data_IF_285450368153
#
_entry.id   IF_285450368153
#
_cell.length_a   1.000
_cell.length_b   1.000
_cell.length_c   1.000
_cell.angle_alpha   90.00
_cell.angle_beta   90.00
_cell.angle_gamma   90.00
#
_symmetry.space_group_name_H-M   'P 1'
#
loop_
_entity.id
_entity.type
_entity.pdbx_description
1 polymer ?
#
# COMPACT_ATOMS: atom_id res chain seq x y z
N UNK A 1 -21.10 -8.06 -3.61
CA UNK A 1 -20.18 -6.72 -2.79
C UNK A 1 -18.77 -6.59 -3.87
N UNK A 2 -18.56 -4.60 -3.74
CA UNK A 2 -17.70 -4.41 -5.25
C UNK A 2 -16.81 -2.99 -4.55
N UNK A 3 -15.88 -3.06 -5.06
CA UNK A 3 -14.76 -2.08 -4.46
C UNK A 3 -15.67 -0.68 -4.24
N UNK A 4 -16.64 -0.79 -4.99
CA UNK A 4 -17.79 1.00 -4.72
C UNK A 4 -18.15 0.82 -3.74
N UNK A 5 -18.68 0.12 -3.10
CA UNK A 5 -19.51 -0.30 -1.87
C UNK A 5 -18.29 -0.34 -0.82
N UNK A 6 -17.09 -1.18 -0.55
CA UNK A 6 -15.79 -0.06 0.20
C UNK A 6 -15.59 1.67 0.22
N UNK A 7 -16.01 1.94 -1.21
CA UNK A 7 -15.76 3.25 -1.48
C UNK A 7 -16.64 4.15 -0.56
N UNK A 8 -18.06 4.16 -1.14
CA UNK A 8 -18.99 4.16 -0.20
C UNK A 8 -19.09 4.46 1.23
N UNK A 9 -18.50 3.25 2.00
CA UNK A 9 -18.59 3.04 3.24
C UNK A 9 -17.13 3.78 3.92
N UNK A 10 -16.24 4.08 3.35
CA UNK A 10 -15.03 5.24 3.51
C UNK A 10 -15.38 6.96 3.30
N UNK A 11 -16.71 6.73 2.55
CA UNK A 11 -16.67 8.54 2.48
C UNK A 11 -18.02 8.56 3.33
N UNK A 12 -18.70 7.79 4.16
CA UNK A 12 -19.38 7.92 5.32
C UNK A 12 -18.19 8.26 6.50
N UNK A 13 -17.44 7.01 6.77
CA UNK A 13 -16.42 7.66 7.87
C UNK A 13 -15.60 8.61 7.61
N UNK A 14 -15.62 9.09 6.66
CA UNK A 14 -14.88 10.49 6.15
C UNK A 14 -15.83 11.70 6.70
N UNK A 15 -17.44 11.76 6.39
CA UNK A 15 -18.11 12.43 6.16
C UNK A 15 -18.57 12.53 8.06
N UNK A 16 -18.06 11.54 8.55
CA UNK A 16 -18.52 11.17 10.52
C UNK A 16 -17.43 11.89 11.26
N UNK A 17 -16.39 11.52 10.47
CA UNK A 17 -15.01 11.47 11.17
C UNK A 17 -13.77 12.68 10.83
N UNK A 18 -14.15 13.52 9.53
CA UNK A 18 -13.31 14.54 8.49
C UNK A 18 -12.01 13.58 8.58
N UNK A 19 -11.29 14.04 9.10
CA UNK A 19 -9.54 13.92 8.52
C UNK A 19 -8.93 12.78 9.18
N UNK A 20 -9.95 12.41 10.62
CA UNK A 20 -9.75 11.15 10.89
C UNK A 20 -10.29 9.54 10.17
N UNK A 21 -10.96 10.19 9.70
CA UNK A 21 -11.95 9.05 8.90
C UNK A 21 -11.16 7.79 8.42
N UNK A 22 -9.86 8.15 7.85
CA UNK A 22 -8.77 6.86 8.17
C UNK A 22 -8.81 5.83 9.14
N UNK A 23 -8.87 6.64 10.33
CA UNK A 23 -8.84 5.67 11.45
C UNK A 23 -9.22 4.32 11.53
N UNK A 24 -10.59 4.43 11.19
CA UNK A 24 -11.87 3.96 11.02
C UNK A 24 -11.82 2.51 9.62
N UNK A 25 -10.71 2.45 9.01
CA UNK A 25 -10.67 1.19 8.40
C UNK A 25 -10.90 0.04 9.10
N UNK A 26 -10.69 -0.72 10.23
CA UNK A 26 -11.16 -1.75 10.49
C UNK A 26 -12.56 -1.77 10.95
N UNK A 27 -13.16 -0.67 11.53
CA UNK A 27 -14.83 -1.24 11.73
C UNK A 27 -15.17 -0.75 10.13
N UNK A 28 -15.09 0.29 9.38
CA UNK A 28 -15.30 -0.07 7.84
C UNK A 28 -15.08 -1.45 7.46
N UNK A 29 -13.93 -2.28 7.58
CA UNK A 29 -13.91 -3.79 7.14
C UNK A 29 -14.64 -4.72 7.64
N UNK A 30 -15.31 -4.39 9.02
CA UNK A 30 -15.95 -5.44 9.99
C UNK A 30 -17.63 -5.21 9.16
N UNK A 31 -18.04 -3.75 9.08
CA UNK A 31 -19.31 -3.71 8.23
C UNK A 31 -19.23 -4.19 6.76
N UNK A 32 -17.99 -4.33 5.67
CA UNK A 32 -18.29 -4.82 4.72
C UNK A 32 -18.05 -6.22 4.77
N UNK A 33 -17.28 -6.79 6.04
CA UNK A 33 -17.98 -8.44 5.84
C UNK A 33 -19.32 -8.89 6.12
N UNK A 34 -19.89 -8.21 6.76
CA UNK A 34 -21.26 -8.39 7.18
C UNK A 34 -22.04 -8.39 5.57
N UNK A 35 -21.68 -7.35 4.89
CA UNK A 35 -22.55 -6.84 3.54
C UNK A 35 -22.12 -7.97 2.43
N UNK A 36 -20.19 -8.15 2.91
CA UNK A 36 -20.22 -9.23 1.81
C UNK A 36 -20.49 -10.63 2.10
N UNK A 37 -21.21 -10.71 3.42
CA UNK A 37 -21.38 -12.55 4.31
C UNK A 37 -22.90 -12.44 3.30
N UNK A 38 -23.92 -11.27 3.28
CA UNK A 38 -25.15 -11.07 2.86
C UNK A 38 -24.98 -11.67 1.27
N UNK A 39 -24.16 -10.83 0.60
CA UNK A 39 -23.89 -11.31 -1.10
C UNK A 39 -23.88 -12.25 -0.90
N UNK A 40 -22.49 -13.27 -0.65
CA UNK A 40 -22.53 -14.39 -0.92
C UNK A 40 -23.12 -15.36 -0.16
N UNK A 41 -24.14 -15.54 0.99
CA UNK A 41 -25.35 -16.60 0.87
C UNK A 41 -26.05 -16.16 0.18
N UNK A 42 -26.48 -14.91 -1.07
CA UNK A 42 -27.32 -15.24 -2.47
C UNK A 42 -26.31 -16.23 -3.45
N UNK A 43 -24.86 -16.04 -3.55
CA UNK A 43 -24.53 -16.91 -4.77
C UNK A 43 -23.05 -17.34 -4.53
N UNK A 44 -23.14 -18.07 -3.41
CA UNK A 44 -22.07 -18.83 -3.06
C UNK A 44 -20.43 -19.54 -3.97
N UNK A 45 -19.27 -18.77 -3.33
CA UNK A 45 -18.46 -19.65 -4.33
C UNK A 45 -18.18 -20.98 -4.28
N UNK A 46 -18.43 -21.71 -5.30
CA UNK A 46 -17.90 -22.95 -5.24
C UNK A 46 -17.03 -23.44 -4.60
N UNK A 47 -16.53 -24.41 -3.62
CA UNK A 47 -15.50 -24.94 -2.97
C UNK A 47 -14.53 -23.90 -2.15
N UNK A 48 -15.45 -22.44 -1.72
CA UNK A 48 -15.28 -21.62 -0.76
C UNK A 48 -15.84 -21.47 0.50
N UNK A 49 -15.80 -21.37 1.70
CA UNK A 49 -16.17 -20.90 2.38
C UNK A 49 -16.10 -19.11 2.52
N UNK A 50 -17.65 -18.62 3.34
CA UNK A 50 -17.62 -17.61 3.87
C UNK A 50 -16.19 -16.40 3.41
N UNK A 51 -15.28 -17.19 4.48
CA UNK A 51 -14.24 -16.69 5.58
C UNK A 51 -12.83 -16.42 4.16
N UNK A 52 -12.63 -17.33 3.45
CA UNK A 52 -11.89 -17.37 2.61
C UNK A 52 -12.32 -16.42 1.27
N UNK A 53 -13.45 -16.56 0.79
CA UNK A 53 -14.07 -15.15 -0.13
C UNK A 53 -13.89 -14.13 0.51
N UNK A 54 -13.84 -13.90 2.22
CA UNK A 54 -14.00 -12.50 2.61
C UNK A 54 -11.97 -12.11 2.52
N UNK A 55 -11.53 -13.18 2.74
CA UNK A 55 -10.38 -12.89 3.11
C UNK A 55 -9.47 -12.44 1.42
N UNK A 56 -9.80 -12.97 0.57
CA UNK A 56 -9.28 -12.76 -0.74
C UNK A 56 -10.14 -11.29 -1.30
N UNK A 57 -11.33 -10.98 -1.14
CA UNK A 57 -12.20 -10.06 -1.24
C UNK A 57 -11.33 -8.60 -0.47
N UNK A 58 -10.95 -8.89 0.97
CA UNK A 58 -10.61 -7.78 2.03
C UNK A 58 -8.94 -7.57 1.33
N UNK A 59 -8.12 -8.24 1.41
CA UNK A 59 -6.89 -8.03 0.51
C UNK A 59 -6.86 -7.12 -0.46
N UNK A 60 -7.42 -7.95 -1.47
CA UNK A 60 -7.07 -7.27 -2.69
C UNK A 60 -8.20 -5.53 -2.78
N UNK A 61 -9.15 -5.24 -1.73
CA UNK A 61 -9.82 -3.98 -1.99
C UNK A 61 -9.42 -3.36 -0.97
N UNK A 62 -8.60 -3.68 -0.50
CA UNK A 62 -7.53 -2.72 0.87
C UNK A 62 -6.55 -1.83 0.01
N UNK A 63 -5.65 -2.49 -0.77
CA UNK A 63 -4.85 -1.69 -1.79
C UNK A 63 -5.57 -0.75 -2.70
N UNK A 64 -6.98 -1.26 -3.27
CA UNK A 64 -7.27 0.04 -4.00
C UNK A 64 -7.96 0.76 -3.07
N UNK A 65 -8.51 0.53 -1.95
CA UNK A 65 -9.10 1.61 -1.22
C UNK A 65 -7.95 2.91 -0.80
N UNK A 66 -6.70 2.14 -0.38
CA UNK A 66 -5.15 3.15 -0.03
C UNK A 66 -5.18 3.75 -1.20
N UNK A 67 -4.63 3.25 -2.17
CA UNK A 67 -5.02 4.15 -3.72
C UNK A 67 -5.97 5.61 -4.25
N UNK A 68 -7.43 5.12 -3.45
CA UNK A 68 -8.16 5.86 -3.20
C UNK A 68 -8.03 6.96 -2.69
N UNK A 69 -7.91 6.88 -0.84
CA UNK A 69 -7.65 7.61 -0.43
C UNK A 69 -6.31 8.37 -0.47
N UNK A 70 -5.59 8.39 -1.10
CA UNK A 70 -4.23 9.31 -1.22
C UNK A 70 -4.12 9.57 -2.98
N UNK A 71 -5.01 9.42 -3.60
CA UNK A 71 -5.28 9.51 -5.17
C UNK A 71 -5.22 11.28 -5.39
N UNK A 72 -6.21 11.73 -4.54
CA UNK A 72 -6.08 13.31 -5.31
C UNK A 72 -5.10 14.17 -4.67
N UNK A 73 -4.58 13.74 -3.60
CA UNK A 73 -3.41 14.47 -2.95
C UNK A 73 -2.18 14.07 -3.60
N UNK A 74 -2.10 13.28 -4.36
CA UNK A 74 -0.78 12.65 -5.12
C UNK A 74 -0.93 13.38 -6.13
N UNK A 75 -2.34 13.05 -6.91
CA UNK A 75 -2.11 14.16 -7.99
C UNK A 75 -2.16 15.59 -7.69
N UNK A 76 -2.54 15.98 -6.91
CA UNK A 76 -2.16 17.40 -7.04
C UNK A 76 -0.59 17.83 -6.54
N UNK A 77 -0.05 17.23 -6.41
CA UNK A 77 1.89 17.15 -6.14
C UNK A 77 2.11 16.92 -7.49
N UNK A 78 1.87 16.97 -8.68
CA UNK A 78 1.48 16.33 -10.17
C UNK A 78 2.73 14.90 -9.81
N UNK A 79 2.21 13.99 -9.52
CA UNK A 79 2.49 12.73 -9.62
C UNK A 79 0.98 11.96 -10.36
N UNK A 80 1.27 10.63 -10.00
CA UNK A 80 0.61 9.96 -11.00
C UNK A 80 0.64 8.30 -9.95
N UNK A 81 -0.46 7.47 -9.62
CA UNK A 81 -0.39 6.12 -9.23
C UNK A 81 -0.70 5.25 -9.92
N UNK A 82 -0.29 4.21 -9.94
CA UNK A 82 -0.32 2.87 -10.62
C UNK A 82 -0.52 1.78 -9.75
N UNK A 83 -1.32 0.78 -10.08
CA UNK A 83 -1.55 -0.40 -9.27
C UNK A 83 -0.47 -1.34 -10.03
N UNK A 84 0.76 -1.55 -8.91
CA UNK A 84 1.47 -2.90 -9.24
C UNK A 84 1.33 -4.19 -9.51
N UNK A 85 0.34 -4.77 -8.87
CA UNK A 85 -0.43 -6.18 -9.61
C UNK A 85 -0.90 -5.95 -11.41
N UNK A 86 -1.53 -4.89 -11.85
CA UNK A 86 -1.95 -4.68 -12.85
C UNK A 86 -0.70 -4.34 -13.69
N UNK A 87 0.45 -3.58 -13.53
CA UNK A 87 1.40 -3.40 -14.16
C UNK A 87 2.58 -4.55 -14.38
N UNK A 88 2.84 -5.20 -13.15
CA UNK A 88 3.23 -6.78 -13.28
C UNK A 88 2.69 -7.92 -14.43
N UNK A 89 1.59 -7.79 -14.34
CA UNK A 89 0.74 -8.68 -15.32
C UNK A 89 0.51 -8.51 -16.37
N UNK A 90 0.16 -7.36 -17.11
CA UNK A 90 0.37 -6.62 -18.42
C UNK A 90 1.87 -6.53 -19.12
N UNK A 91 1.54 -7.20 -20.44
CA UNK A 91 2.69 -7.07 -20.91
C UNK A 91 3.38 -5.97 -21.60
N UNK A 92 4.40 -5.61 -21.49
CA UNK A 92 4.86 -4.39 -22.01
C UNK A 92 4.63 -3.93 -23.22
N UNK A 93 3.95 -5.06 -24.15
CA UNK A 93 3.56 -4.48 -25.40
C UNK A 93 1.80 -4.15 -25.40
N UNK A 94 1.21 -4.67 -24.40
CA UNK A 94 0.15 -3.83 -24.23
C UNK A 94 -0.02 -2.49 -22.88
N UNK A 95 1.11 -1.81 -22.70
CA UNK A 95 1.33 -0.58 -21.82
C UNK A 95 1.54 0.29 -22.41
N UNK A 96 1.10 1.45 -22.88
CA UNK A 96 1.51 2.58 -22.94
C UNK A 96 3.04 2.46 -22.62
N UNK A 97 3.38 3.56 -23.41
CA UNK A 97 4.68 4.13 -23.48
C UNK A 97 5.17 4.57 -22.11
N UNK A 98 4.21 5.46 -21.10
CA UNK A 98 4.47 6.27 -20.04
C UNK A 98 4.32 4.63 -19.29
N UNK A 99 3.52 3.80 -18.98
CA UNK A 99 3.35 2.72 -17.90
C UNK A 99 4.70 1.62 -18.41
N UNK A 100 4.87 1.43 -19.70
CA UNK A 100 5.93 0.56 -20.11
C UNK A 100 7.27 1.25 -19.36
N UNK A 101 7.47 2.89 -19.40
CA UNK A 101 8.80 3.03 -18.69
C UNK A 101 8.71 2.99 -17.52
N UNK A 102 7.62 3.54 -16.65
CA UNK A 102 7.73 2.80 -15.21
C UNK A 102 7.91 1.90 -15.17
N UNK A 103 7.14 0.75 -15.98
CA UNK A 103 7.55 -0.97 -15.73
C UNK A 103 9.44 -1.16 -15.33
N UNK A 104 10.12 -0.65 -16.34
CA UNK A 104 11.28 -0.89 -16.91
C UNK A 104 11.82 0.07 -15.38
N UNK A 105 11.79 0.95 -15.06
CA UNK A 105 12.78 1.86 -13.91
C UNK A 105 11.91 1.34 -12.59
N UNK A 106 10.96 0.04 -12.40
CA UNK A 106 10.98 -0.78 -10.88
C UNK A 106 11.30 -1.98 -11.15
N UNK A 107 12.05 -2.50 -12.64
CA UNK A 107 12.67 -4.03 -12.68
C UNK A 107 13.93 -3.82 -11.80
N UNK A 108 13.69 -5.26 -11.09
CA UNK A 108 14.87 -5.83 -10.01
C UNK A 108 15.31 -6.90 -11.27
N UNK A 109 16.89 -6.61 -11.26
CA UNK A 109 18.16 -7.56 -12.07
C UNK A 109 18.46 -8.58 -11.36
N UNK A 110 18.09 -9.83 -12.08
CA UNK A 110 18.45 -11.18 -10.82
C UNK A 110 19.64 -11.89 -12.10
N UNK A 111 20.18 -11.12 -13.01
CA UNK A 111 21.48 -11.55 -13.77
C UNK A 111 20.50 -12.89 -14.75
N UNK A 112 21.20 -13.72 -14.84
CA UNK A 112 20.78 -14.88 -15.92
C UNK A 112 19.76 -15.73 -15.51
N UNK A 113 18.66 -14.80 -14.70
CA UNK A 113 17.70 -15.13 -14.03
C UNK A 113 16.30 -14.05 -14.92
N UNK A 114 17.27 -13.08 -15.62
CA UNK A 114 16.40 -12.29 -16.03
C UNK A 114 15.31 -10.91 -15.31
N UNK A 115 15.03 -10.07 -15.58
CA UNK A 115 14.63 -8.81 -14.48
C UNK A 115 12.67 -9.18 -14.36
N UNK A 116 12.55 -8.74 -12.79
CA UNK A 116 11.43 -9.09 -12.46
C UNK A 116 11.27 -7.56 -11.02
N UNK A 117 9.71 -7.42 -11.10
CA UNK A 117 8.93 -6.62 -11.01
C UNK A 117 8.85 -6.94 -9.43
N UNK A 118 9.16 -6.20 -8.10
CA UNK A 118 8.65 -5.92 -6.60
C UNK A 118 7.01 -6.77 -6.99
N UNK A 119 7.04 -7.16 -5.47
CA UNK A 119 5.35 -7.22 -5.58
C UNK A 119 5.13 -6.38 -4.52
N UNK A 120 4.88 -5.41 -5.21
CA UNK A 120 4.41 -3.97 -4.51
C UNK A 120 3.10 -3.85 -4.96
N UNK A 121 2.23 -3.27 -4.29
CA UNK A 121 0.45 -2.73 -4.26
C UNK A 121 0.14 -1.82 -5.39
N UNK A 122 1.12 -0.52 -5.00
CA UNK A 122 0.83 0.84 -5.04
C UNK A 122 1.80 1.37 -5.68
N UNK A 123 2.30 2.12 -6.67
CA UNK A 123 3.39 2.28 -7.20
C UNK A 123 2.86 4.30 -7.67
N UNK A 124 4.20 5.25 -7.06
CA UNK A 124 3.96 6.32 -7.08
C UNK A 124 5.00 7.36 -7.90
N UNK A 125 4.67 7.90 -9.24
CA UNK A 125 5.55 8.17 -10.13
C UNK A 125 5.52 9.53 -10.07
N UNK A 126 6.49 9.97 -11.03
CA UNK A 126 6.28 11.51 -11.73
C UNK A 126 6.01 11.20 -13.53
N UNK A 127 5.01 11.26 -13.65
CA UNK A 127 4.48 11.38 -15.23
C UNK A 127 5.00 12.02 -16.28
N UNK A 128 5.98 13.13 -15.76
CA UNK A 128 6.72 13.40 -16.83
C UNK A 128 8.32 13.10 -17.26
N UNK A 129 8.73 12.38 -16.06
CA UNK A 129 10.20 11.41 -16.14
C UNK A 129 9.75 10.22 -16.04
N UNK A 130 9.03 9.71 -15.50
CA UNK A 130 8.81 8.49 -15.39
C UNK A 130 9.56 7.65 -14.03
N UNK A 131 10.41 8.64 -13.54
CA UNK A 131 10.99 8.46 -11.70
C UNK A 131 9.89 8.11 -10.77
N UNK A 132 9.99 6.56 -9.98
CA UNK A 132 9.17 5.88 -9.20
C UNK A 132 9.90 7.20 -7.88
N UNK A 133 8.65 7.85 -7.36
CA UNK A 133 9.19 8.18 -6.14
C UNK A 133 9.04 7.11 -4.87
N UNK A 134 7.90 6.25 -4.72
CA UNK A 134 7.76 5.48 -3.89
C UNK A 134 6.73 4.59 -4.46
N UNK A 135 7.10 3.19 -3.62
CA UNK A 135 6.31 2.05 -3.47
C UNK A 135 5.79 1.56 -2.26
N UNK A 136 4.10 1.51 -2.27
CA UNK A 136 3.56 0.87 -1.07
C UNK A 136 3.43 -0.20 -1.31
N UNK A 137 3.00 -1.00 0.12
CA UNK A 137 2.71 -2.53 0.22
C UNK A 137 1.72 -1.86 0.90
N UNK A 138 0.60 -2.71 1.34
CA UNK A 138 -0.48 -2.76 1.61
C UNK A 138 -1.67 -3.47 2.19
N UNK A 139 -1.48 -4.06 3.50
CA UNK A 139 -1.76 -5.07 3.98
C UNK A 139 -2.82 -5.18 5.33
N UNK A 140 -3.94 -6.00 5.76
CA UNK A 140 -4.14 -5.37 7.15
C UNK A 140 -3.39 -5.67 8.59
N UNK A 141 -2.75 -7.53 8.34
CA UNK A 141 -1.68 -7.40 9.39
C UNK A 141 -0.23 -7.65 8.68
N UNK A 142 0.59 -7.66 9.19
CA UNK A 142 1.68 -7.52 9.40
C UNK A 142 2.52 -8.28 9.16
N UNK A 143 2.38 -9.99 9.47
CA UNK A 143 3.06 -10.92 9.93
C UNK A 143 3.65 -11.26 8.95
N UNK A 144 3.77 -12.01 8.20
CA UNK A 144 5.19 -12.54 6.76
C UNK A 144 5.55 -11.74 6.20
N UNK A 145 4.51 -10.47 5.57
CA UNK A 145 4.32 -9.71 4.75
C UNK A 145 5.21 -8.56 4.99
N UNK A 146 5.45 -8.08 5.78
CA UNK A 146 6.57 -7.19 6.18
C UNK A 146 7.57 -7.01 5.70
N UNK A 147 8.51 -8.51 6.14
CA UNK A 147 9.23 -9.02 6.10
C UNK A 147 9.71 -9.07 4.26
N UNK A 148 8.74 -9.69 3.69
CA UNK A 148 9.01 -9.09 1.84
C UNK A 148 9.19 -7.52 1.65
N UNK A 149 8.08 -7.03 2.03
CA UNK A 149 8.48 -5.51 2.30
C UNK A 149 9.85 -5.00 2.40
N UNK A 150 10.73 -5.18 3.48
CA UNK A 150 11.84 -4.87 3.41
C UNK A 150 12.57 -5.72 2.54
N UNK A 151 12.89 -6.73 2.36
CA UNK A 151 13.43 -7.54 1.09
C UNK A 151 13.44 -6.72 -0.13
N UNK A 152 12.02 -6.53 -0.58
CA UNK A 152 12.00 -5.66 -2.06
C UNK A 152 13.10 -4.04 -1.73
N UNK A 153 12.88 -3.30 -0.17
CA UNK A 153 14.11 -2.33 0.05
C UNK A 153 14.92 -2.86 -0.34
N UNK A 154 15.79 -4.20 0.35
CA UNK A 154 17.03 -4.39 0.35
C UNK A 154 17.48 -4.42 -1.51
N UNK A 155 16.68 -5.06 -1.68
CA UNK A 155 16.91 -5.24 -3.52
C UNK A 155 16.91 -4.36 -3.96
N UNK A 156 16.25 -3.29 -4.50
CA UNK A 156 15.93 -2.08 -4.76
C UNK A 156 17.40 -0.71 -4.80
N UNK A 157 17.61 -0.97 -3.45
CA UNK A 157 19.35 -0.69 -3.32
C UNK A 157 19.95 -0.50 -3.30
N UNK A 158 20.02 -1.92 -4.27
CA UNK A 158 21.26 -2.39 -4.80
C UNK A 158 21.66 -1.63 -6.36
N UNK A 159 20.28 -1.10 -6.72
CA UNK A 159 20.86 -0.77 -8.27
C UNK A 159 20.75 0.68 -8.33
N UNK A 160 21.17 1.22 -8.96
CA UNK A 160 21.44 3.23 -9.19
C UNK A 160 20.29 3.34 -10.12
N UNK A 161 19.51 2.80 -10.43
CA UNK A 161 18.15 3.20 -11.05
C UNK A 161 16.85 3.20 -9.68
N UNK A 162 17.05 2.17 -9.09
CA UNK A 162 16.12 2.21 -8.16
C UNK A 162 16.49 2.42 -6.73
N UNK A 163 17.68 2.49 -6.45
CA UNK A 163 17.83 2.77 -5.12
C UNK A 163 17.35 4.27 -4.36
N UNK A 164 17.26 5.07 -5.12
CA UNK A 164 16.35 6.27 -4.59
C UNK A 164 15.06 6.16 -4.24
N UNK A 165 14.27 4.95 -4.35
CA UNK A 165 12.75 4.32 -4.46
C UNK A 165 12.43 4.31 -3.20
N UNK A 166 11.70 4.70 -2.90
CA UNK A 166 11.51 4.89 -0.98
C UNK A 166 10.00 3.73 -1.27
N UNK A 167 10.20 2.87 -0.15
CA UNK A 167 9.60 1.82 -0.31
C UNK A 167 9.07 2.02 1.51
N UNK A 168 7.48 1.69 1.33
CA UNK A 168 6.61 1.92 2.45
C UNK A 168 5.65 0.91 2.66
N UNK A 169 5.00 0.80 3.60
CA UNK A 169 4.28 -0.17 4.34
C UNK A 169 2.77 0.65 4.86
N UNK A 170 1.19 0.58 4.32
CA UNK A 170 0.42 1.01 4.57
C UNK A 170 -0.41 0.15 5.32
N UNK A 171 -1.00 0.25 6.48
CA UNK A 171 -2.04 -1.07 7.71
C UNK A 171 -2.75 -0.33 8.34
N UNK A 172 -3.99 -1.02 8.62
CA UNK A 172 -4.82 -0.71 9.78
C UNK A 172 -3.95 -1.44 10.99
N UNK A 173 -3.57 -2.07 10.91
CA UNK A 173 -2.34 -2.48 12.34
C UNK A 173 -3.45 -3.66 13.07
N UNK A 174 -4.23 -4.62 12.40
CA UNK A 174 -5.28 -5.18 12.93
C UNK A 174 -4.74 -6.21 14.11
N UNK A 175 -3.73 -6.58 14.23
CA UNK A 175 -2.84 -7.41 15.05
C UNK A 175 -2.22 -6.59 15.99
N UNK A 176 -1.55 -5.42 15.75
CA UNK A 176 -0.95 -4.55 17.08
C UNK A 176 0.13 -4.37 17.25
N UNK A 177 0.78 -4.72 15.77
CA UNK A 177 2.31 -4.98 15.66
C UNK A 177 3.29 -3.68 15.85
N UNK A 178 2.46 -2.41 15.09
CA UNK A 178 3.20 -1.20 15.28
C UNK A 178 3.06 -0.63 16.42
N UNK A 179 2.60 -0.55 17.26
CA UNK A 179 1.82 0.14 18.70
C UNK A 179 2.84 0.32 18.96
N UNK A 180 3.68 -0.85 19.98
CA UNK A 180 4.48 -0.07 20.73
C UNK A 180 5.92 -0.11 19.97
N UNK A 181 7.07 0.63 20.41
CA UNK A 181 8.48 0.96 20.09
C UNK A 181 9.14 0.19 21.19
N UNK A 182 9.19 0.30 21.93
CA UNK A 182 9.91 -0.63 23.05
C UNK A 182 9.27 -1.28 24.14
N UNK A 183 9.04 -2.63 24.18
CA UNK A 183 9.91 -3.52 23.32
C UNK A 183 8.91 -3.75 22.08
N UNK A 184 9.84 -3.75 21.29
CA UNK A 184 8.87 -3.89 19.56
C UNK A 184 9.14 -5.38 19.25
N UNK A 185 7.72 -5.32 18.88
CA UNK A 185 7.09 -6.59 18.05
C UNK A 185 8.16 -6.87 17.39
N UNK A 186 8.70 -8.40 16.55
CA UNK A 186 9.49 -8.24 15.34
C UNK A 186 8.94 -7.42 13.76
N UNK A 187 7.81 -7.47 13.90
CA UNK A 187 7.61 -7.12 12.60
C UNK A 187 7.80 -5.30 12.78
N UNK A 188 7.42 -4.54 13.75
CA UNK A 188 7.47 -3.51 14.25
C UNK A 188 9.58 -3.42 13.97
N UNK A 189 9.91 -3.77 14.51
CA UNK A 189 11.34 -3.73 14.38
C UNK A 189 12.00 -3.89 13.23
N UNK A 190 11.47 -4.76 11.60
CA UNK A 190 11.84 -4.78 10.59
C UNK A 190 11.40 -3.76 9.58
N UNK A 191 10.33 -3.08 10.16
CA UNK A 191 10.01 -1.67 9.68
C UNK A 191 11.01 -0.26 10.21
N UNK A 192 11.47 -0.63 11.63
CA UNK A 192 12.39 1.07 11.40
C UNK A 192 13.42 0.11 11.02
N UNK A 193 14.31 -1.02 10.85
CA UNK A 193 15.25 -0.72 10.18
C UNK A 193 14.94 -1.44 9.00
N UNK A 194 14.51 -1.69 8.00
CA UNK A 194 14.48 -2.62 6.76
C UNK A 194 13.72 -2.01 5.49
N UNK A 195 13.02 -0.95 6.09
CA UNK A 195 11.96 -0.05 5.49
C UNK A 195 12.21 1.34 5.39
N UNK A 196 11.82 1.92 4.43
CA UNK A 196 11.48 3.82 4.27
C UNK A 196 10.58 3.89 5.84
N UNK A 197 9.48 3.33 6.01
CA UNK A 197 8.38 3.65 7.31
C UNK A 197 7.21 2.87 6.89
N UNK A 198 6.15 2.99 7.87
CA UNK A 198 5.02 2.46 7.69
C UNK A 198 3.73 3.55 8.22
N UNK A 199 2.73 3.72 7.59
CA UNK A 199 1.63 4.80 7.56
C UNK A 199 0.61 3.52 8.34
N UNK A 200 0.24 4.10 9.78
CA UNK A 200 -1.42 3.16 10.32
C UNK A 200 -2.31 4.17 10.61
N UNK A 201 -2.94 3.50 9.95
CA UNK A 201 -4.72 3.51 9.44
C UNK A 201 -5.66 2.74 10.85
N UNK A 202 -5.32 3.06 12.09
CA UNK A 202 -5.96 2.68 13.65
C UNK A 202 -6.44 3.63 14.19
N UNK A 203 -7.24 3.87 14.85
CA UNK A 203 -7.63 4.23 16.33
C UNK A 203 -6.83 3.98 17.32
N UNK A 204 -6.23 2.75 17.31
CA UNK A 204 -5.42 2.40 18.41
C UNK A 204 -3.88 3.54 18.63
N UNK A 205 -3.51 4.06 19.49
CA UNK A 205 -2.36 4.72 19.85
C UNK A 205 -1.20 3.76 19.44
N UNK A 206 -0.50 4.88 18.78
CA UNK A 206 0.68 3.89 17.70
C UNK A 206 1.98 5.22 18.59
N UNK A 207 2.97 4.55 19.23
CA UNK A 207 4.26 4.78 19.75
C UNK A 207 4.82 5.32 17.89
N UNK A 208 4.93 6.66 17.60
CA UNK A 208 5.36 7.08 16.75
C UNK A 208 6.44 7.19 16.85
N UNK A 209 7.71 6.77 15.63
CA UNK A 209 9.15 7.08 15.53
C UNK A 209 8.94 8.10 14.01
N UNK A 210 10.21 7.72 13.59
CA UNK A 210 10.65 8.74 12.07
C UNK A 210 10.42 8.03 11.09
N UNK A 211 10.64 6.63 11.47
CA UNK A 211 9.79 5.71 10.39
C UNK A 211 7.89 4.85 10.57
N UNK A 212 7.69 4.71 11.89
CA UNK A 212 6.54 4.63 12.23
C UNK A 212 5.54 5.70 12.74
N UNK A 213 4.24 6.23 11.60
CA UNK A 213 3.87 6.96 11.83
C UNK A 213 2.02 7.14 11.35
N UNK A 214 1.18 7.45 11.90
CA UNK A 214 -0.10 7.65 11.47
C UNK A 214 -0.39 7.99 10.00
N UNK A 215 -1.44 7.62 9.92
CA UNK A 215 -1.44 7.98 8.45
C UNK A 215 -1.64 9.36 7.64
N UNK A 216 -2.16 10.05 8.32
CA UNK A 216 -2.24 11.31 8.17
C UNK A 216 -0.53 12.30 7.76
N UNK A 217 0.31 11.53 8.18
CA UNK A 217 1.62 12.23 8.18
C UNK A 217 2.08 11.80 6.32
N UNK A 218 1.01 10.48 5.92
CA UNK A 218 2.05 10.26 4.71
C UNK A 218 2.30 11.53 3.64
N UNK A 219 0.87 12.52 3.55
CA UNK A 219 1.39 13.03 2.32
C UNK A 219 2.29 14.36 2.63
N UNK A 220 3.06 14.66 4.03
CA UNK A 220 3.31 15.54 4.49
C UNK A 220 5.29 14.81 3.96
N UNK A 221 5.05 14.06 4.39
CA UNK A 221 6.33 12.89 4.11
C UNK A 221 6.41 13.11 2.78
N UNK A 222 5.49 12.78 2.01
CA UNK A 222 5.58 12.57 0.39
C UNK A 222 6.20 14.02 -0.50
N UNK A 223 5.54 14.92 0.37
CA UNK A 223 6.37 16.66 -0.02
C UNK A 223 7.77 16.85 0.61
N UNK A 224 8.01 16.36 1.28
CA UNK A 224 9.45 16.32 2.07
C UNK A 224 10.20 15.89 0.69
N UNK A 225 9.97 14.28 0.95
CA UNK A 225 10.48 13.41 -0.42
C UNK A 225 11.14 14.41 -1.91
N UNK A 226 10.06 15.16 -2.26
CA UNK A 226 9.81 15.96 -3.51
C UNK A 226 10.87 17.13 -3.44
N UNK A 227 10.92 17.93 -2.26
CA UNK A 227 11.84 18.64 -1.89
C UNK A 227 13.29 18.67 -2.11
N UNK A 228 13.57 17.46 -1.60
CA UNK A 228 14.81 16.79 -1.55
C UNK A 228 15.06 16.16 -2.82
N UNK A 229 14.44 15.64 -3.37
CA UNK A 229 15.05 15.27 -4.82
C UNK A 229 15.17 16.81 -5.91
N UNK A 230 15.08 17.95 -5.45
CA UNK A 230 15.17 19.14 -6.15
C UNK A 230 16.47 19.92 -5.81
N UNK A 231 17.43 19.58 -4.93
CA UNK A 231 18.32 19.83 -4.46
C UNK A 231 19.55 19.20 -4.91
#
# INVERSE_FOLDING_TARGET
MKLQDLIALYEKKKAQYGVDGYKHISELLDEAKELHKKDWMQKPTPNKDHEQSWRAFKGKNLEKLVSYIIKDEVESLGLRIVDGNKLERTSSDNLSFELSSVKRNLLVDYGEFGSHLPDVDIIIYNPKTYKIIAVISSKVTLRERIAQTGYWKIKLSKDKVTEHIKVFFVTPDEDGTLTTRVPAKKGRAIVEVDTNGSYVMSERTVEESPKVKMFDRFIEDLKKLLKTEKQ
#
